data_IF_637520375285
#
_entry.id   IF_637520375285
#
_cell.length_a   1.000
_cell.length_b   1.000
_cell.length_c   1.000
_cell.angle_alpha   90.00
_cell.angle_beta   90.00
_cell.angle_gamma   90.00
#
_symmetry.space_group_name_H-M   'P 1'
#
loop_
_entity.id
_entity.type
_entity.pdbx_description
1 polymer ?
#
# COMPACT_ATOMS: atom_id res chain seq x y z
N UNK A 1 -17.47 26.16 -46.96
CA UNK A 1 -18.58 25.68 -46.19
C UNK A 1 -19.14 24.14 -45.87
N UNK A 2 -19.37 23.25 -46.55
CA UNK A 2 -19.78 21.96 -46.67
C UNK A 2 -18.25 21.19 -45.65
N UNK A 3 -17.19 21.63 -46.44
CA UNK A 3 -16.32 20.89 -45.77
C UNK A 3 -15.66 21.36 -44.20
N UNK A 4 -15.87 22.63 -44.03
CA UNK A 4 -16.02 22.88 -42.52
C UNK A 4 -17.00 22.42 -41.81
N UNK A 5 -17.87 21.78 -42.44
CA UNK A 5 -18.96 21.54 -41.38
C UNK A 5 -18.90 20.30 -41.03
N UNK A 6 -18.08 18.75 -42.32
CA UNK A 6 -18.45 17.71 -42.03
C UNK A 6 -17.00 17.50 -41.14
N UNK A 7 -16.31 18.42 -41.30
CA UNK A 7 -14.38 18.43 -40.36
C UNK A 7 -14.96 18.94 -38.69
N UNK A 8 -15.74 19.83 -38.70
CA UNK A 8 -16.60 19.76 -37.22
C UNK A 8 -17.25 18.97 -36.95
N UNK A 9 -18.40 18.47 -37.55
CA UNK A 9 -19.46 17.28 -37.19
C UNK A 9 -18.42 16.06 -37.01
N UNK A 10 -16.95 15.21 -37.53
CA UNK A 10 -16.65 14.78 -37.09
C UNK A 10 -15.67 14.64 -35.62
N UNK A 11 -14.76 15.97 -35.94
CA UNK A 11 -14.34 16.20 -34.39
C UNK A 11 -15.48 16.48 -33.59
N UNK A 12 -16.75 16.91 -33.72
CA UNK A 12 -17.75 16.72 -32.64
C UNK A 12 -18.10 14.96 -32.40
N UNK A 13 -18.34 14.03 -33.25
CA UNK A 13 -18.28 12.32 -32.97
C UNK A 13 -17.36 12.13 -32.14
N UNK A 14 -16.15 12.41 -32.01
CA UNK A 14 -14.65 11.96 -31.00
C UNK A 14 -14.77 12.57 -29.47
N UNK A 15 -15.79 13.74 -29.64
CA UNK A 15 -15.72 14.42 -28.33
C UNK A 15 -17.49 13.86 -27.73
N UNK A 16 -17.58 12.77 -28.19
CA UNK A 16 -18.96 12.51 -27.68
C UNK A 16 -18.25 11.16 -26.59
N UNK A 17 -18.39 11.25 -25.13
CA UNK A 17 -18.32 10.36 -23.70
C UNK A 17 -18.90 9.32 -24.28
N UNK A 18 -18.17 7.61 -24.47
CA UNK A 18 -18.93 6.87 -24.74
C UNK A 18 -19.29 6.45 -23.24
N UNK A 19 -20.11 6.31 -23.12
CA UNK A 19 -20.75 5.51 -21.83
C UNK A 19 -20.86 4.11 -21.79
N UNK A 20 -19.72 3.50 -21.54
CA UNK A 20 -20.07 2.18 -21.58
C UNK A 20 -19.96 2.03 -20.15
N UNK A 21 -21.33 1.19 -19.86
CA UNK A 21 -21.56 0.69 -18.45
C UNK A 21 -20.74 -0.81 -18.27
N UNK A 22 -19.36 -0.93 -17.68
CA UNK A 22 -18.79 -1.70 -17.52
C UNK A 22 -18.08 -1.09 -16.12
N UNK A 23 -18.94 -2.49 -14.70
CA UNK A 23 -17.95 -1.99 -13.60
C UNK A 23 -17.24 -3.39 -13.49
N UNK A 24 -16.04 -2.94 -12.65
CA UNK A 24 -14.88 -4.03 -12.23
C UNK A 24 -15.21 -5.37 -11.89
N UNK A 25 -16.06 -5.50 -10.89
CA UNK A 25 -17.05 -6.10 -10.25
C UNK A 25 -17.92 -6.86 -10.97
N UNK A 26 -18.51 -6.54 -12.79
CA UNK A 26 -18.85 -7.87 -13.56
C UNK A 26 -17.41 -8.19 -14.71
N UNK A 27 -16.56 -8.39 -14.33
CA UNK A 27 -15.19 -8.73 -15.17
C UNK A 27 -14.82 -9.96 -14.60
N UNK A 28 -15.72 -10.84 -15.90
CA UNK A 28 -15.31 -12.66 -15.83
C UNK A 28 -13.94 -12.58 -15.80
N UNK A 29 -13.57 -13.35 -14.53
CA UNK A 29 -11.67 -13.50 -14.68
C UNK A 29 -11.94 -14.77 -15.27
N UNK A 30 -10.84 -15.30 -16.51
CA UNK A 30 -10.37 -16.34 -17.12
C UNK A 30 -9.83 -16.77 -16.26
N UNK A 31 -10.16 -18.44 -16.13
CA UNK A 31 -8.90 -19.48 -15.30
C UNK A 31 -7.42 -19.39 -15.88
N UNK A 32 -6.86 -19.60 -14.39
CA UNK A 32 -5.04 -19.33 -14.96
C UNK A 32 -4.70 -20.66 -15.36
N UNK A 33 -4.09 -20.39 -16.24
CA UNK A 33 -3.49 -21.50 -17.18
C UNK A 33 -1.98 -22.37 -16.24
N UNK A 34 -1.17 -23.47 -16.18
CA UNK A 34 -0.02 -23.51 -15.31
C UNK A 34 0.69 -22.84 -15.38
N UNK A 35 1.42 -22.72 -16.67
CA UNK A 35 2.23 -21.30 -16.70
C UNK A 35 1.71 -20.01 -15.85
N UNK A 36 0.72 -19.67 -15.81
CA UNK A 36 0.18 -18.46 -15.22
C UNK A 36 0.21 -18.44 -13.82
N UNK A 37 -0.32 -19.69 -13.57
CA UNK A 37 -0.13 -20.15 -11.90
C UNK A 37 1.07 -20.23 -11.49
N UNK A 38 1.88 -20.80 -12.10
CA UNK A 38 3.78 -21.05 -11.97
C UNK A 38 4.14 -19.89 -11.32
N UNK A 39 3.70 -18.71 -12.66
CA UNK A 39 4.56 -17.54 -12.20
C UNK A 39 3.70 -16.59 -11.27
N UNK A 40 2.48 -17.07 -10.58
CA UNK A 40 1.73 -16.17 -9.17
C UNK A 40 2.42 -16.78 -8.49
N UNK A 41 3.04 -17.99 -7.99
CA UNK A 41 3.77 -18.74 -7.11
C UNK A 41 5.16 -18.15 -6.56
N UNK A 42 6.07 -17.98 -8.38
CA UNK A 42 7.13 -17.66 -7.72
C UNK A 42 6.74 -16.06 -7.82
N UNK A 43 5.83 -15.24 -7.43
CA UNK A 43 5.42 -13.79 -7.40
C UNK A 43 5.09 -14.13 -5.81
N UNK A 44 4.33 -14.84 -5.36
CA UNK A 44 4.17 -15.10 -3.70
C UNK A 44 6.31 -15.52 -3.09
N UNK A 45 6.61 -16.38 -4.04
CA UNK A 45 7.93 -16.70 -3.31
C UNK A 45 8.92 -15.41 -3.45
N UNK A 46 8.84 -14.35 -4.25
CA UNK A 46 9.40 -13.47 -4.12
C UNK A 46 8.95 -12.32 -2.62
N UNK A 47 7.87 -12.42 -2.62
CA UNK A 47 7.54 -11.39 -1.52
C UNK A 47 7.99 -11.74 -0.30
N UNK A 48 7.64 -12.78 0.18
CA UNK A 48 8.43 -13.98 1.11
C UNK A 48 9.64 -13.40 1.37
N UNK A 49 10.93 -13.81 0.26
CA UNK A 49 12.12 -13.51 0.40
C UNK A 49 12.20 -12.19 0.04
N UNK A 50 11.61 -11.45 -0.07
CA UNK A 50 11.91 -9.47 0.40
C UNK A 50 11.32 -9.35 1.58
N UNK A 51 10.07 -9.71 2.48
CA UNK A 51 10.08 -9.68 4.13
C UNK A 51 11.12 -10.52 4.61
N UNK A 52 11.78 -12.12 4.56
CA UNK A 52 13.23 -12.26 4.82
C UNK A 52 14.46 -11.21 5.17
N UNK A 53 14.39 -10.61 3.14
CA UNK A 53 15.37 -9.57 3.34
C UNK A 53 15.10 -8.37 4.21
N UNK A 54 14.15 -7.42 4.07
CA UNK A 54 14.11 -6.59 4.95
C UNK A 54 14.59 -7.06 6.71
N UNK A 55 13.86 -8.22 7.37
CA UNK A 55 14.19 -8.56 8.26
C UNK A 55 15.58 -8.70 8.38
N UNK A 56 16.54 -9.28 7.65
CA UNK A 56 18.20 -9.28 7.77
C UNK A 56 18.51 -7.68 7.41
N UNK A 57 17.99 -6.91 6.97
CA UNK A 57 18.69 -5.94 7.14
C UNK A 57 18.27 -4.81 8.19
N UNK A 58 17.22 -4.96 8.60
CA UNK A 58 16.87 -4.24 9.86
C UNK A 58 17.80 -5.31 11.16
N UNK A 59 18.20 -6.27 11.22
CA UNK A 59 18.86 -6.89 12.38
C UNK A 59 20.59 -6.33 12.27
N UNK A 60 21.13 -6.38 10.85
CA UNK A 60 22.38 -5.77 9.95
C UNK A 60 22.63 -4.16 10.72
N UNK A 61 21.44 -3.20 10.31
CA UNK A 61 21.52 -1.72 10.77
C UNK A 61 21.26 -1.82 12.17
N UNK A 62 20.30 -2.31 13.33
CA UNK A 62 20.23 -2.66 14.41
C UNK A 62 21.78 -2.81 15.09
N UNK A 63 22.56 -3.45 14.47
CA UNK A 63 24.07 -3.62 15.17
C UNK A 63 24.76 -2.99 15.37
N UNK A 64 24.76 -1.17 14.30
CA UNK A 64 25.62 -0.56 14.24
C UNK A 64 25.88 0.51 14.88
N UNK A 65 27.14 0.48 15.71
CA UNK A 65 26.98 1.42 16.77
C UNK A 65 26.55 2.66 16.61
N UNK A 66 25.56 3.08 17.63
CA UNK A 66 25.36 5.18 17.79
C UNK A 66 25.90 5.27 19.06
N UNK A 67 25.82 6.98 19.25
CA UNK A 67 26.01 7.46 19.90
C UNK A 67 24.33 7.42 21.01
N UNK A 68 24.88 7.57 22.58
CA UNK A 68 23.90 7.24 23.86
C UNK A 68 22.27 8.63 23.60
N UNK A 69 23.09 9.32 22.89
CA UNK A 69 22.22 10.99 23.34
C UNK A 69 21.62 10.77 21.41
N UNK A 70 22.11 10.32 20.45
CA UNK A 70 21.54 10.28 19.21
C UNK A 70 20.17 9.20 19.23
N UNK A 71 20.78 8.12 19.94
CA UNK A 71 19.30 7.14 20.35
C UNK A 71 18.44 7.28 20.72
N UNK A 72 18.71 8.56 21.93
CA UNK A 72 17.83 8.83 22.80
C UNK A 72 16.77 9.93 22.06
N UNK A 73 17.48 10.70 20.66
CA UNK A 73 16.22 11.12 20.16
C UNK A 73 15.61 10.24 19.18
N UNK A 74 16.04 9.55 18.60
CA UNK A 74 15.74 9.00 17.67
C UNK A 74 14.21 8.31 17.75
N UNK A 75 14.85 7.35 19.66
CA UNK A 75 13.15 7.02 20.58
C UNK A 75 12.40 7.70 20.67
N UNK A 76 12.57 9.29 21.15
CA UNK A 76 11.62 10.37 20.68
C UNK A 76 10.74 10.71 19.80
N UNK A 77 11.63 10.39 18.48
CA UNK A 77 10.88 10.69 17.27
C UNK A 77 10.04 9.07 17.02
N UNK A 78 10.63 8.35 17.35
CA UNK A 78 9.67 6.92 17.48
C UNK A 78 8.27 6.98 18.29
N UNK A 79 8.19 7.77 19.34
CA UNK A 79 7.88 7.43 20.43
C UNK A 79 6.49 8.45 19.42
N UNK A 80 6.62 9.41 19.24
CA UNK A 80 5.58 10.29 18.78
C UNK A 80 5.30 9.94 17.49
N UNK A 81 5.81 9.61 16.50
CA UNK A 81 5.16 8.59 15.26
C UNK A 81 4.34 7.62 15.28
N UNK A 82 4.96 6.80 16.41
CA UNK A 82 3.92 5.63 17.15
C UNK A 82 2.39 6.29 17.86
N UNK A 83 2.82 7.19 18.43
CA UNK A 83 1.65 8.08 19.08
C UNK A 83 0.20 8.52 17.77
N UNK A 84 1.14 9.11 16.72
CA UNK A 84 0.48 9.16 15.68
C UNK A 84 -0.37 8.43 14.69
N UNK A 85 0.91 7.26 14.58
CA UNK A 85 0.16 6.17 13.75
C UNK A 85 -1.23 5.47 14.70
N UNK A 86 -1.19 4.86 16.05
CA UNK A 86 -1.91 4.66 16.51
C UNK A 86 -3.52 5.76 16.76
N UNK A 87 -3.16 7.21 16.41
CA UNK A 87 -4.56 7.72 16.49
C UNK A 87 -4.90 7.90 14.81
N UNK A 88 -4.29 7.26 13.68
CA UNK A 88 -4.59 7.40 12.49
C UNK A 88 -5.17 6.01 12.35
N UNK A 89 -4.80 5.16 13.30
CA UNK A 89 -5.45 4.01 13.62
C UNK A 89 -6.95 3.79 13.64
N UNK A 90 -7.16 5.12 14.79
CA UNK A 90 -8.56 5.13 15.34
C UNK A 90 -9.49 5.70 13.96
N UNK A 91 -9.09 6.89 13.36
CA UNK A 91 -9.80 7.29 12.07
C UNK A 91 -9.85 6.33 10.97
N UNK A 92 -9.24 5.36 10.53
CA UNK A 92 -8.76 4.58 10.06
C UNK A 92 -10.22 3.44 9.85
N UNK A 93 -10.39 3.40 11.41
CA UNK A 93 -11.34 2.34 11.58
C UNK A 93 -12.65 2.75 11.56
N UNK A 94 -12.82 4.35 11.58
CA UNK A 94 -14.08 4.92 11.85
C UNK A 94 -14.42 4.90 10.21
N UNK A 95 -13.34 5.30 9.54
CA UNK A 95 -13.82 5.59 7.78
C UNK A 95 -14.27 4.26 7.41
N UNK A 96 -13.67 3.28 7.86
CA UNK A 96 -13.84 1.90 7.39
C UNK A 96 -14.91 1.79 7.55
N UNK A 97 -15.59 2.17 8.86
CA UNK A 97 -16.96 1.10 9.14
C UNK A 97 -18.11 2.49 8.41
N UNK A 98 -17.89 3.87 8.02
CA UNK A 98 -18.27 4.45 7.18
C UNK A 98 -18.43 3.56 5.61
N UNK A 99 -17.38 3.85 5.03
CA UNK A 99 -17.30 3.63 3.85
C UNK A 99 -17.54 1.87 3.07
N UNK A 100 -17.37 0.95 4.80
CA UNK A 100 -17.81 -0.48 4.38
C UNK A 100 -19.14 -0.75 4.21
N UNK A 101 -20.12 0.30 5.05
CA UNK A 101 -21.48 0.32 5.18
C UNK A 101 -21.93 0.80 4.40
N UNK A 102 -21.07 2.08 2.72
CA UNK A 102 -21.78 2.18 1.91
C UNK A 102 -21.14 1.23 0.85
N UNK A 103 -20.66 0.53 0.80
CA UNK A 103 -19.57 -0.99 -0.11
C UNK A 103 -21.34 -1.80 0.40
N UNK A 104 -21.45 -1.84 1.97
CA UNK A 104 -22.07 -3.45 1.84
C UNK A 104 -23.74 -2.53 1.38
N UNK A 105 -24.16 -1.60 1.49
CA UNK A 105 -25.42 -1.19 1.02
C UNK A 105 -25.44 -1.18 -0.44
N UNK A 106 -24.27 -0.56 -1.52
CA UNK A 106 -24.64 -0.50 -2.69
C UNK A 106 -24.05 -1.97 -3.37
N UNK A 107 -23.26 -2.40 -2.84
CA UNK A 107 -23.33 -3.91 -3.80
C UNK A 107 -24.10 -5.18 -3.22
N UNK A 108 -24.45 -5.04 -1.89
CA UNK A 108 -24.74 -5.89 -1.27
C UNK A 108 -27.24 -5.82 -1.45
N UNK A 109 -27.22 -4.10 -1.45
CA UNK A 109 -28.73 -3.82 -1.41
C UNK A 109 -29.54 -3.33 -2.82
N UNK A 110 -28.54 -2.57 -3.32
CA UNK A 110 -28.72 -1.71 -4.57
C UNK A 110 -28.18 -2.62 -6.05
N UNK A 111 -26.81 -3.42 -5.99
CA UNK A 111 -26.70 -4.06 -7.24
C UNK A 111 -26.78 -6.19 -6.49
N UNK A 112 -27.35 -6.38 -5.49
CA UNK A 112 -28.08 -7.83 -5.54
C UNK A 112 -26.91 -8.73 -5.83
N UNK A 113 -25.40 -8.55 -5.31
CA UNK A 113 -24.23 -9.03 -5.01
C UNK A 113 -24.76 -10.27 -3.95
N UNK A 114 -24.58 -11.37 -4.02
CA UNK A 114 -24.44 -12.50 -2.93
C UNK A 114 -23.79 -12.02 -1.62
N UNK A 115 -24.46 -11.84 -0.44
CA UNK A 115 -23.56 -11.83 1.02
C UNK A 115 -21.96 -12.64 0.62
N UNK A 116 -21.83 -13.34 0.35
CA UNK A 116 -20.40 -13.66 0.07
C UNK A 116 -19.55 -13.00 -0.35
N UNK A 117 -19.82 -12.81 -1.61
CA UNK A 117 -19.17 -11.26 -2.70
C UNK A 117 -18.75 -10.25 -1.01
N UNK A 118 -19.68 -9.18 -0.87
CA UNK A 118 -19.60 -8.23 -0.41
C UNK A 118 -19.04 -8.38 1.21
N UNK A 119 -19.44 -9.86 1.57
CA UNK A 119 -17.88 -10.20 2.96
C UNK A 119 -16.63 -10.11 2.05
N UNK A 120 -16.73 -11.05 1.13
CA UNK A 120 -14.83 -11.21 0.52
C UNK A 120 -14.47 -9.92 -0.50
N UNK A 121 -15.16 -9.07 -0.59
CA UNK A 121 -14.68 -7.31 -0.83
C UNK A 121 -13.98 -6.73 0.84
N UNK A 122 -15.22 -6.45 1.73
CA UNK A 122 -14.94 -6.36 2.47
C UNK A 122 -13.68 -6.96 3.35
N UNK A 123 -13.69 -8.34 3.59
CA UNK A 123 -12.21 -9.22 4.16
C UNK A 123 -10.87 -8.40 3.32
N UNK A 124 -10.85 -8.79 1.90
CA UNK A 124 -9.63 -7.78 1.51
C UNK A 124 -8.77 -6.89 1.67
N UNK A 125 -10.24 -5.65 1.70
CA UNK A 125 -10.01 -4.74 2.86
C UNK A 125 -9.61 -3.99 3.71
N UNK A 126 -9.86 -5.54 4.56
CA UNK A 126 -8.93 -5.23 6.29
C UNK A 126 -7.69 -6.09 6.22
N UNK A 127 -7.79 -6.47 5.20
CA UNK A 127 -6.11 -7.08 5.09
C UNK A 127 -5.51 -6.36 4.19
N UNK A 128 -5.64 -5.63 3.30
CA UNK A 128 -4.71 -4.52 3.16
C UNK A 128 -4.97 -3.40 3.73
N UNK A 129 -5.70 -2.88 4.61
CA UNK A 129 -5.47 -1.96 5.91
C UNK A 129 -4.60 -2.17 6.50
N UNK A 130 -4.70 -3.86 7.41
CA UNK A 130 -3.97 -4.48 8.29
C UNK A 130 -2.49 -4.71 7.65
N UNK A 131 -2.41 -5.07 6.50
CA UNK A 131 -0.87 -5.09 6.01
C UNK A 131 -0.35 -3.55 5.45
N UNK A 132 -1.00 -2.55 5.03
CA UNK A 132 -0.52 -1.45 5.09
C UNK A 132 0.12 -0.51 6.17
N UNK A 133 -0.75 -0.98 7.41
CA UNK A 133 -0.58 -0.36 8.75
C UNK A 133 0.80 -1.02 9.29
N UNK A 134 0.59 -2.37 9.49
CA UNK A 134 1.94 -2.79 9.70
C UNK A 134 3.51 -2.94 9.11
N UNK A 135 3.45 -2.17 7.41
CA UNK A 135 4.26 -1.95 7.14
C UNK A 135 5.00 -0.51 7.15
N UNK A 136 4.10 0.15 7.37
CA UNK A 136 4.27 1.69 8.16
C UNK A 136 4.77 1.84 9.33
N UNK A 137 4.46 1.16 10.34
CA UNK A 137 4.71 1.08 11.95
C UNK A 137 6.95 0.35 11.88
N UNK A 138 6.79 -0.40 10.99
CA UNK A 138 8.32 -1.42 10.62
C UNK A 138 8.60 -0.25 9.80
N UNK A 139 8.48 0.25 9.01
CA UNK A 139 8.96 1.57 8.16
C UNK A 139 9.08 2.74 9.30
N UNK A 140 8.40 3.32 10.14
CA UNK A 140 9.07 4.20 11.11
C UNK A 140 10.24 3.49 11.98
N UNK A 141 10.12 2.62 12.31
CA UNK A 141 11.07 2.13 13.52
C UNK A 141 12.33 1.62 12.30
N UNK A 142 12.93 1.31 11.30
CA UNK A 142 13.31 0.85 10.52
C UNK A 142 14.44 2.38 10.05
N UNK A 143 13.97 3.32 9.75
CA UNK A 143 14.10 4.78 9.47
C UNK A 143 14.56 5.17 10.77
N UNK A 144 13.84 5.52 11.93
CA UNK A 144 14.66 6.02 13.39
C UNK A 144 15.86 5.18 13.40
N UNK A 145 15.91 4.15 13.46
CA UNK A 145 17.14 3.32 13.75
C UNK A 145 18.40 3.73 12.56
N UNK A 146 17.99 3.57 11.58
CA UNK A 146 19.33 3.59 10.15
C UNK A 146 19.68 5.85 10.43
N UNK A 147 18.32 6.15 10.60
CA UNK A 147 18.60 7.85 10.55
C UNK A 147 19.81 7.74 12.07
N UNK A 148 19.89 7.55 12.95
CA UNK A 148 20.65 7.46 14.16
C UNK A 148 21.89 7.13 13.95
N UNK A 149 22.41 6.11 13.16
CA UNK A 149 23.55 5.31 12.88
C UNK A 149 24.48 6.28 11.76
N UNK A 150 23.31 6.65 10.82
CA UNK A 150 23.79 7.16 9.77
C UNK A 150 24.50 8.73 10.43
N UNK A 151 24.08 9.37 10.81
CA UNK A 151 24.29 10.82 11.68
C UNK A 151 25.61 10.39 12.74
N UNK A 152 25.27 9.44 13.34
CA UNK A 152 27.07 8.82 14.28
C UNK A 152 28.17 8.63 13.02
N UNK A 153 27.89 7.75 12.19
CA UNK A 153 28.53 7.11 10.91
C UNK A 153 29.49 8.20 10.25
N UNK A 154 28.41 9.70 9.98
CA UNK A 154 28.75 10.26 8.91
C UNK A 154 30.01 11.75 10.44
N UNK A 155 29.34 11.72 11.42
CA UNK A 155 30.14 12.18 12.81
C UNK A 155 31.48 11.78 12.98
N UNK A 156 31.94 10.75 12.13
CA UNK A 156 32.94 9.69 12.55
C UNK A 156 34.21 9.76 10.98
N UNK A 157 33.16 10.71 10.05
CA UNK A 157 33.88 10.51 9.01
C UNK A 157 34.03 9.53 7.92
N UNK A 158 32.89 8.12 8.45
CA UNK A 158 32.50 6.78 7.64
C UNK A 158 31.32 6.69 7.11
N UNK A 159 30.67 8.02 6.18
CA UNK A 159 29.05 8.02 5.99
C UNK A 159 28.77 6.30 5.16
N UNK A 160 29.51 6.18 4.69
CA UNK A 160 29.64 4.38 4.06
C UNK A 160 29.37 3.03 4.45
N UNK A 161 29.86 3.53 5.88
CA UNK A 161 29.41 2.16 6.98
C UNK A 161 28.18 1.59 6.92
N UNK A 162 26.90 2.25 6.57
CA UNK A 162 25.41 1.49 6.38
C UNK A 162 25.41 0.83 5.20
N UNK A 163 25.63 1.10 3.83
CA UNK A 163 25.94 0.73 2.76
C UNK A 163 26.87 -0.69 2.84
N UNK A 164 27.65 -1.07 3.49
CA UNK A 164 28.59 -2.17 3.52
C UNK A 164 28.44 -3.06 5.16
#
# INVERSE_FOLDING_TARGET
MKTCLKLMAIVAVFLIPTKTWASEADLKIPELTGNQISLLMWGFAICVAGIIFALYQYRKVKKIPAHKSMLGVAEIIFATCKTYLKQQGKFLILFFVIIGSCIGFYFGGLQDIPWSGVALILGWTVIGILGSYSVAWFGIRMNTLANSRMAFASLKKQPIRLLN
#
